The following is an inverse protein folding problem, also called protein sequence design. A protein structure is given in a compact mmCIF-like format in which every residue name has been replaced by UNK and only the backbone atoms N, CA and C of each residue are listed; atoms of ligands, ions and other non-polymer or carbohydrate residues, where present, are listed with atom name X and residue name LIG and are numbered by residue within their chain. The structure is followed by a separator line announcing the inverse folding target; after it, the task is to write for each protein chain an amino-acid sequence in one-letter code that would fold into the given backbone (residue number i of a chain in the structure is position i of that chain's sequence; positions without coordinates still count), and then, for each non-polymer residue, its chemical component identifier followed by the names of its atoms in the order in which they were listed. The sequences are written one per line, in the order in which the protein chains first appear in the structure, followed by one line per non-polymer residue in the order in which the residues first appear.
data_IF_477131476157
#
_entry.id   IF_477131476157
#
_cell.length_a   1.000
_cell.length_b   1.000
_cell.length_c   1.000
_cell.angle_alpha   90.00
_cell.angle_beta   90.00
_cell.angle_gamma   90.00
#
_symmetry.space_group_name_H-M   'P 1'
#
loop_
_entity.id
_entity.type
_entity.pdbx_description
1 polymer ?
#
# COMPACT_ATOMS: atom_id res chain seq x y z
N UNK A 1 -23.84 -47.20 34.21
CA UNK A 1 -22.93 -45.89 34.32
C UNK A 1 -21.77 -46.70 34.19
N UNK A 2 -20.44 -46.11 33.30
CA UNK A 2 -20.83 -44.80 32.85
C UNK A 2 -19.75 -44.23 31.23
N UNK A 3 -19.95 -43.43 30.77
CA UNK A 3 -19.49 -42.83 29.55
C UNK A 3 -18.01 -42.49 29.97
N UNK A 4 -16.81 -42.39 29.03
CA UNK A 4 -15.72 -41.21 28.72
C UNK A 4 -15.53 -41.81 27.43
N UNK A 5 -15.84 -40.96 26.65
CA UNK A 5 -15.05 -40.03 25.49
C UNK A 5 -14.26 -39.42 25.56
N UNK A 6 -13.01 -39.74 25.38
CA UNK A 6 -11.87 -38.68 25.10
C UNK A 6 -11.79 -37.64 23.96
N UNK A 7 -12.52 -37.26 23.66
CA UNK A 7 -12.79 -36.10 22.48
C UNK A 7 -11.47 -35.22 23.12
N UNK A 8 -10.17 -35.83 22.09
CA UNK A 8 -8.96 -34.69 21.46
C UNK A 8 -9.33 -33.43 21.19
N UNK A 9 -9.14 -32.93 22.21
CA UNK A 9 -9.39 -30.90 22.36
C UNK A 9 -8.19 -31.36 21.37
N UNK A 10 -8.58 -30.38 19.95
CA UNK A 10 -7.29 -30.04 19.30
C UNK A 10 -6.95 -29.36 20.28
N UNK A 11 -5.61 -28.74 21.08
CA UNK A 11 -5.19 -27.54 21.34
C UNK A 11 -5.26 -26.54 19.98
N UNK A 12 -5.95 -25.57 20.75
CA UNK A 12 -6.19 -24.80 19.50
C UNK A 12 -4.67 -23.90 19.48
N UNK A 13 -3.71 -24.15 17.85
CA UNK A 13 -2.64 -24.10 17.84
C UNK A 13 -2.63 -22.37 18.14
N UNK A 14 -1.42 -22.24 18.95
CA UNK A 14 -0.82 -21.13 19.24
C UNK A 14 -0.81 -19.80 18.17
N UNK A 15 -1.60 -18.63 18.38
CA UNK A 15 -1.85 -17.83 17.20
C UNK A 15 -0.15 -17.24 17.42
N UNK A 16 0.43 -17.13 16.22
CA UNK A 16 1.67 -16.17 16.34
C UNK A 16 1.10 -15.41 15.29
N UNK A 17 1.66 -14.10 15.75
CA UNK A 17 0.77 -12.91 14.83
C UNK A 17 1.42 -12.63 13.52
N UNK A 18 1.00 -13.46 12.76
CA UNK A 18 0.91 -14.12 11.70
C UNK A 18 0.47 -13.30 10.41
N UNK A 19 0.51 -12.34 9.51
CA UNK A 19 -0.24 -11.84 8.34
C UNK A 19 -0.94 -13.14 7.46
N UNK A 20 -2.28 -12.38 8.32
CA UNK A 20 -3.41 -13.24 6.91
C UNK A 20 -3.54 -12.88 5.94
N UNK A 21 -4.54 -13.24 4.80
CA UNK A 21 -4.43 -12.50 3.71
C UNK A 21 -5.48 -13.22 3.03
N UNK A 22 -6.47 -12.59 2.22
CA UNK A 22 -7.16 -12.63 1.60
C UNK A 22 -7.10 -12.08 0.15
N UNK A 23 -6.99 -12.84 -1.07
CA UNK A 23 -6.35 -12.76 -1.95
C UNK A 23 -7.65 -12.44 -3.13
N UNK A 24 -7.89 -11.43 -4.15
CA UNK A 24 -8.82 -11.69 -5.14
C UNK A 24 -7.74 -11.57 -6.32
N UNK A 25 -8.16 -12.44 -7.35
CA UNK A 25 -7.09 -12.42 -8.11
C UNK A 25 -8.59 -12.25 -9.54
N UNK A 26 -7.64 -11.51 -10.98
CA UNK A 26 -8.81 -10.95 -12.17
C UNK A 26 -9.57 -12.09 -12.66
N UNK A 27 -9.19 -13.45 -12.42
CA UNK A 27 -9.80 -14.38 -12.81
C UNK A 27 -10.93 -14.70 -11.82
N UNK A 28 -11.37 -14.26 -11.11
CA UNK A 28 -12.56 -14.33 -10.23
C UNK A 28 -11.85 -15.25 -8.96
N UNK A 29 -11.13 -15.95 -8.69
CA UNK A 29 -10.60 -16.99 -7.42
C UNK A 29 -10.63 -16.25 -6.23
N UNK A 30 -10.90 -16.44 -5.51
CA UNK A 30 -10.39 -16.01 -4.26
C UNK A 30 -9.30 -16.79 -3.05
N UNK A 31 -8.31 -16.60 -2.73
CA UNK A 31 -7.44 -17.30 -2.12
C UNK A 31 -7.19 -16.92 -0.30
N UNK A 32 -7.40 -17.93 0.22
CA UNK A 32 -7.40 -17.43 1.91
C UNK A 32 -6.25 -17.90 1.94
N UNK A 33 -5.34 -17.72 3.08
CA UNK A 33 -4.18 -18.13 3.16
C UNK A 33 -2.94 -17.33 4.10
N UNK A 34 -2.35 -17.39 4.42
CA UNK A 34 -1.10 -16.80 5.39
C UNK A 34 0.20 -16.01 4.34
N UNK A 35 0.19 -15.00 4.31
CA UNK A 35 1.35 -14.12 3.57
C UNK A 35 2.87 -14.60 3.91
N UNK A 36 3.41 -15.27 3.15
CA UNK A 36 4.49 -15.49 3.39
C UNK A 36 6.08 -14.24 3.08
N UNK A 37 5.90 -13.78 3.56
CA UNK A 37 6.49 -12.28 3.26
C UNK A 37 8.24 -12.68 4.15
N UNK A 38 9.29 -12.50 3.14
CA UNK A 38 10.23 -12.74 3.68
C UNK A 38 10.78 -11.12 4.93
N UNK A 39 10.13 -9.71 4.59
CA UNK A 39 10.13 -9.20 5.55
C UNK A 39 8.87 -9.29 5.88
N UNK A 40 8.42 -8.85 6.94
CA UNK A 40 7.40 -8.46 7.62
C UNK A 40 6.50 -7.26 6.91
N UNK A 41 7.03 -6.98 5.67
CA UNK A 41 5.99 -6.21 4.90
C UNK A 41 6.42 -6.38 3.18
N UNK A 42 5.27 -6.18 2.84
CA UNK A 42 5.30 -6.53 1.01
C UNK A 42 6.59 -5.33 0.55
N UNK A 43 7.57 -6.03 -0.53
CA UNK A 43 8.82 -4.59 -0.39
C UNK A 43 8.22 -4.42 -2.23
N UNK A 44 8.45 -2.72 -2.56
CA UNK A 44 8.33 -2.12 -3.61
C UNK A 44 8.46 -3.34 -5.22
N UNK A 45 9.90 -4.43 -4.92
CA UNK A 45 10.37 -4.98 -5.87
C UNK A 45 10.07 -6.45 -6.03
N UNK A 46 8.71 -6.80 -4.78
CA UNK A 46 8.06 -7.85 -5.18
C UNK A 46 7.08 -8.20 -6.62
N UNK A 47 7.38 -8.99 -7.09
CA UNK A 47 6.65 -9.34 -8.55
C UNK A 47 5.54 -10.27 -8.04
N UNK A 48 5.45 -10.33 -7.42
CA UNK A 48 4.52 -11.81 -6.62
C UNK A 48 4.57 -11.94 -5.19
N UNK A 49 3.14 -12.40 -4.92
CA UNK A 49 3.18 -12.60 -3.71
C UNK A 49 3.41 -14.30 -3.36
N UNK A 50 3.88 -14.56 -2.16
CA UNK A 50 3.86 -16.41 -1.59
C UNK A 50 2.73 -16.21 -0.36
N UNK A 51 2.24 -17.49 -0.36
CA UNK A 51 1.08 -17.55 0.31
C UNK A 51 1.57 -19.03 0.83
N UNK A 52 1.03 -19.15 2.34
CA UNK A 52 1.36 -20.77 2.42
C UNK A 52 -0.18 -20.82 3.27
N UNK A 53 -0.84 -21.99 3.51
CA UNK A 53 -1.35 -22.73 4.10
C UNK A 53 -0.92 -22.87 5.71
N UNK A 54 0.58 -23.20 5.74
CA UNK A 54 1.11 -23.66 7.31
C UNK A 54 2.37 -23.35 7.30
N UNK A 55 2.07 -22.10 7.71
CA UNK A 55 3.39 -21.08 7.99
C UNK A 55 3.99 -21.70 8.81
N UNK A 56 3.86 -22.31 9.73
CA UNK A 56 4.75 -22.61 10.94
C UNK A 56 5.60 -24.34 9.87
N UNK A 57 5.63 -24.88 9.36
CA UNK A 57 5.86 -25.68 8.81
C UNK A 57 7.64 -25.53 8.93
N UNK A 58 8.57 -26.65 8.90
CA UNK A 58 10.12 -26.02 8.98
C UNK A 58 10.19 -25.74 7.27
N UNK A 59 9.59 -26.49 6.48
CA UNK A 59 10.00 -25.95 4.88
C UNK A 59 8.27 -25.60 4.97
N UNK A 60 7.72 -24.62 4.39
CA UNK A 60 6.86 -24.43 4.16
C UNK A 60 6.50 -24.59 2.68
N UNK A 61 5.33 -25.74 1.65
CA UNK A 61 5.45 -25.60 0.71
C UNK A 61 4.42 -23.38 0.63
N UNK A 62 4.74 -23.22 -0.39
CA UNK A 62 4.21 -22.25 -0.89
C UNK A 62 3.86 -21.73 -1.95
N UNK A 63 2.63 -21.16 -2.13
CA UNK A 63 1.92 -21.10 -3.66
C UNK A 63 2.42 -19.23 -4.17
N UNK A 64 2.45 -19.43 -5.31
CA UNK A 64 2.99 -17.97 -5.97
C UNK A 64 2.30 -17.78 -6.59
N UNK A 65 1.57 -16.08 -6.46
CA UNK A 65 1.09 -15.16 -7.31
C UNK A 65 1.21 -13.81 -7.70
N UNK A 66 1.37 -13.39 -8.93
CA UNK A 66 1.84 -12.71 -9.45
C UNK A 66 1.06 -11.40 -9.12
N UNK A 67 2.03 -10.37 -9.29
CA UNK A 67 1.04 -9.33 -8.95
C UNK A 67 0.09 -8.79 -9.92
N UNK A 68 0.59 -8.96 -11.25
CA UNK A 68 -0.40 -8.77 -12.39
C UNK A 68 -1.75 -9.52 -12.57
N UNK A 69 -1.99 -10.50 -12.21
CA UNK A 69 -2.60 -11.32 -11.50
C UNK A 69 -3.45 -11.21 -10.54
N UNK A 70 -3.33 -10.48 -9.18
CA UNK A 70 -4.00 -10.04 -8.56
C UNK A 70 -4.75 -8.89 -8.68
N UNK A 71 -6.13 -8.89 -8.22
CA UNK A 71 -7.04 -7.69 -8.33
C UNK A 71 -6.86 -6.74 -6.81
N UNK A 72 -7.05 -7.25 -5.65
CA UNK A 72 -7.14 -6.80 -4.47
C UNK A 72 -6.46 -7.86 -3.35
N UNK A 73 -5.95 -7.10 -2.79
CA UNK A 73 -5.82 -7.93 -1.37
C UNK A 73 -5.77 -7.41 -0.67
N UNK A 74 -6.59 -8.10 1.11
CA UNK A 74 -6.85 -7.81 1.76
C UNK A 74 -5.95 -8.64 3.00
N UNK A 75 -5.65 -7.70 3.96
CA UNK A 75 -4.55 -8.24 4.79
C UNK A 75 -4.89 -7.99 6.63
N UNK A 76 -4.65 -8.80 7.47
CA UNK A 76 -4.67 -8.27 8.51
C UNK A 76 -3.62 -9.50 9.57
N UNK A 77 -3.45 -9.21 10.69
CA UNK A 77 -3.16 -9.91 11.86
C UNK A 77 -4.02 -10.64 12.75
N UNK A 78 -3.50 -11.86 13.08
CA UNK A 78 -4.40 -12.64 13.90
C UNK A 78 -4.93 -11.64 15.18
N UNK A 79 -4.00 -11.22 15.65
CA UNK A 79 -4.39 -10.55 16.84
C UNK A 79 -5.03 -9.30 16.79
N UNK A 80 -5.25 -8.87 15.17
CA UNK A 80 -5.67 -7.55 15.44
C UNK A 80 -6.65 -7.51 13.67
N UNK A 81 -7.48 -8.16 13.97
CA UNK A 81 -8.27 -8.96 12.87
C UNK A 81 -9.49 -7.62 11.67
N UNK A 82 -9.89 -6.54 12.84
CA UNK A 82 -9.94 -5.53 12.86
C UNK A 82 -9.67 -3.92 12.05
N UNK A 83 -7.83 -4.48 12.26
CA UNK A 83 -6.81 -3.42 11.38
C UNK A 83 -6.71 -4.21 9.90
N UNK A 84 -7.74 -4.19 8.90
CA UNK A 84 -7.31 -4.64 7.33
C UNK A 84 -6.89 -3.68 6.58
N UNK A 85 -5.69 -3.97 6.19
CA UNK A 85 -5.07 -3.37 5.39
C UNK A 85 -5.41 -3.78 4.05
N UNK A 86 -5.71 -2.58 3.28
CA UNK A 86 -5.90 -2.76 1.88
C UNK A 86 -4.78 -2.86 1.01
N UNK A 87 -4.37 -3.84 -0.47
CA UNK A 87 -3.58 -3.68 -1.03
C UNK A 87 -3.76 -4.06 -2.46
N UNK A 88 -3.60 -2.79 -3.46
CA UNK A 88 -3.94 -3.20 -4.82
C UNK A 88 -2.70 -3.10 -5.62
N UNK A 89 -2.74 -3.84 -7.04
CA UNK A 89 -1.44 -3.55 -7.83
C UNK A 89 -1.34 -2.20 -8.68
N UNK A 90 -0.40 -1.88 -8.30
CA UNK A 90 -0.21 0.22 -8.83
C UNK A 90 1.47 0.04 -9.63
N UNK A 91 1.36 0.42 -10.62
CA UNK A 91 2.50 0.77 -11.57
C UNK A 91 2.83 2.17 -10.70
N UNK A 92 3.65 2.49 -10.73
CA UNK A 92 4.79 3.59 -9.71
C UNK A 92 5.62 4.15 -10.44
N UNK A 93 5.96 5.65 -10.27
CA UNK A 93 6.75 6.10 -10.55
C UNK A 93 7.28 6.84 -9.36
N UNK A 94 8.53 6.39 -8.89
CA UNK A 94 9.98 6.64 -7.42
C UNK A 94 9.97 8.05 -7.49
N UNK A 95 10.51 8.39 -8.78
CA UNK A 95 10.58 10.11 -8.97
C UNK A 95 9.84 11.24 -8.33
N UNK A 96 10.72 12.30 -7.97
CA UNK A 96 9.50 13.40 -7.62
C UNK A 96 9.82 14.54 -8.54
N UNK A 97 10.24 13.83 -9.86
CA UNK A 97 9.82 15.05 -11.53
C UNK A 97 9.78 14.11 -12.52
N UNK A 98 8.97 14.82 -13.26
CA UNK A 98 8.33 14.45 -14.77
C UNK A 98 9.77 14.29 -15.77
N UNK A 99 10.76 15.07 -15.64
CA UNK A 99 12.14 14.68 -15.86
C UNK A 99 12.92 13.63 -16.03
N UNK A 100 12.34 12.72 -14.86
CA UNK A 100 12.72 11.27 -14.67
C UNK A 100 11.94 10.04 -15.36
N UNK A 101 12.51 9.67 -16.60
CA UNK A 101 12.42 9.09 -17.33
C UNK A 101 12.03 7.26 -17.01
N UNK A 102 12.88 7.21 -15.95
CA UNK A 102 12.72 6.06 -14.99
C UNK A 102 11.16 6.26 -14.11
N UNK A 103 10.42 6.09 -15.63
CA UNK A 103 9.58 5.43 -14.39
C UNK A 103 9.95 3.96 -13.99
N UNK A 104 9.75 3.75 -12.46
CA UNK A 104 10.60 2.39 -11.83
C UNK A 104 10.17 1.22 -13.04
N UNK A 105 11.36 1.36 -13.84
CA UNK A 105 11.22 -0.08 -14.71
C UNK A 105 10.86 -1.42 -14.15
N UNK A 106 10.00 -1.76 -13.57
CA UNK A 106 9.42 -2.93 -13.36
C UNK A 106 8.35 -2.97 -13.93
N UNK A 107 8.60 -4.69 -14.62
CA UNK A 107 7.78 -4.32 -15.94
C UNK A 107 6.31 -5.12 -15.74
N UNK A 108 6.19 -4.70 -14.13
CA UNK A 108 4.83 -5.60 -13.39
C UNK A 108 4.46 -4.54 -12.32
N UNK A 109 3.32 -4.26 -12.28
CA UNK A 109 2.50 -3.16 -10.68
C UNK A 109 3.47 -4.21 -9.72
N UNK A 110 3.23 -2.87 -8.89
CA UNK A 110 3.68 -3.12 -7.40
C UNK A 110 2.36 -3.24 -6.67
N UNK A 111 2.24 -3.77 -5.22
CA UNK A 111 1.53 -4.46 -4.41
C UNK A 111 1.31 -3.62 -3.44
N UNK A 112 0.89 -2.22 -3.55
CA UNK A 112 0.45 -0.95 -2.67
C UNK A 112 -0.43 -0.53 -2.16
N UNK A 113 0.15 -0.86 -0.30
CA UNK A 113 -1.16 -0.54 0.93
C UNK A 113 -1.75 0.64 0.76
N UNK A 114 -3.28 0.82 -0.15
CA UNK A 114 -3.92 1.55 -0.24
C UNK A 114 -4.38 2.43 0.72
N UNK A 115 -4.25 3.57 0.98
CA UNK A 115 -4.30 4.10 2.29
C UNK A 115 -5.52 5.55 2.43
N UNK A 116 -6.12 5.85 0.96
CA UNK A 116 -7.16 7.16 0.81
C UNK A 116 -7.54 6.57 -0.55
N UNK A 117 -8.93 6.81 -0.54
CA UNK A 117 -9.90 6.84 -2.06
C UNK A 117 -10.77 7.85 -2.34
N UNK A 118 -10.32 9.01 -2.81
CA UNK A 118 -11.22 9.93 -2.91
C UNK A 118 -12.35 9.80 -4.19
N UNK A 119 -12.59 10.89 -4.56
CA UNK A 119 -13.62 10.78 -6.15
C UNK A 119 -12.35 10.89 -7.39
N UNK A 120 -11.62 11.33 -7.10
CA UNK A 120 -10.77 12.01 -8.22
C UNK A 120 -8.77 11.63 -7.84
N UNK A 121 -8.64 11.05 -6.58
CA UNK A 121 -7.53 10.82 -5.78
C UNK A 121 -7.75 9.83 -5.58
N UNK A 122 -6.38 8.29 -5.49
CA UNK A 122 -6.27 7.54 -4.37
C UNK A 122 -4.89 7.80 -4.51
N UNK A 123 -4.29 7.07 -2.80
CA UNK A 123 -3.41 7.35 -1.69
C UNK A 123 -2.94 5.91 -1.61
N UNK A 124 -1.65 5.95 -1.99
CA UNK A 124 -1.15 4.24 -1.90
C UNK A 124 0.22 4.44 -0.86
N UNK A 125 0.85 3.55 -0.51
CA UNK A 125 1.71 3.60 0.31
C UNK A 125 2.83 1.92 -0.12
N UNK A 126 3.93 2.29 -0.14
CA UNK A 126 4.94 1.02 -0.54
C UNK A 126 6.24 1.11 0.49
N UNK A 127 7.09 0.13 1.12
CA UNK A 127 7.87 -0.34 1.61
C UNK A 127 9.31 -0.14 0.58
N UNK A 128 10.19 0.12 0.80
CA UNK A 128 11.75 -0.41 0.47
C UNK A 128 12.60 -0.03 1.71
N UNK A 129 13.61 -0.94 1.02
CA UNK A 129 15.09 -1.18 2.55
C UNK A 129 15.17 -0.42 2.33
N UNK A 130 15.97 0.46 1.58
CA UNK A 130 16.65 2.00 1.06
C UNK A 130 16.53 3.10 1.94
N UNK A 131 14.78 3.03 1.46
CA UNK A 131 14.43 4.54 1.85
C UNK A 131 13.18 4.47 2.38
N UNK A 132 12.81 3.36 3.01
CA UNK A 132 11.75 3.13 3.94
C UNK A 132 10.34 3.25 3.41
N UNK A 133 9.53 3.96 4.07
CA UNK A 133 8.01 3.87 3.38
C UNK A 133 7.89 4.87 2.59
N UNK A 134 7.23 5.13 1.40
CA UNK A 134 6.67 6.37 0.13
C UNK A 134 5.40 6.25 0.15
N UNK A 135 4.72 7.54 0.72
CA UNK A 135 3.41 7.72 -0.10
C UNK A 135 3.42 8.69 -1.69
N UNK A 136 2.18 7.72 -2.09
CA UNK A 136 1.63 7.82 -3.74
C UNK A 136 0.87 8.30 -3.74
N UNK A 137 0.46 8.96 -4.72
CA UNK A 137 -0.80 9.32 -5.11
C UNK A 137 -1.33 9.11 -6.65
N UNK A 138 -2.47 8.83 -6.94
CA UNK A 138 -2.43 8.62 -8.24
C UNK A 138 -4.28 9.52 -8.86
N UNK A 139 -4.21 10.81 -9.35
CA UNK A 139 -5.35 11.27 -10.06
C UNK A 139 -6.03 9.89 -11.35
N UNK A 140 -7.26 10.46 -11.45
CA UNK A 140 -8.11 9.47 -12.29
C UNK A 140 -7.69 9.41 -13.82
N UNK A 141 -6.99 10.86 -14.33
CA UNK A 141 -6.06 11.19 -15.36
C UNK A 141 -4.82 10.58 -15.70
N UNK A 142 -3.88 9.98 -14.80
CA UNK A 142 -2.78 9.18 -14.14
C UNK A 142 -2.87 7.92 -14.52
N UNK A 143 -2.14 7.32 -14.98
CA UNK A 143 -1.95 5.31 -15.56
C UNK A 143 -1.02 5.01 -14.34
N UNK A 144 -0.08 6.07 -13.85
CA UNK A 144 1.27 5.55 -12.78
C UNK A 144 1.26 6.57 -11.30
N UNK A 145 1.38 5.92 -10.54
CA UNK A 145 1.39 6.59 -9.18
C UNK A 145 2.45 7.24 -9.05
N UNK A 146 2.55 8.36 -8.43
CA UNK A 146 4.01 9.60 -8.43
C UNK A 146 4.00 9.09 -6.62
N UNK A 147 5.29 9.31 -6.23
CA UNK A 147 5.88 9.59 -5.44
C UNK A 147 6.22 10.96 -4.95
N UNK A 148 5.21 11.69 -3.97
CA UNK A 148 5.46 12.71 -3.72
C UNK A 148 5.71 13.43 -2.09
N UNK A 149 5.98 11.85 -0.92
CA UNK A 149 6.71 12.24 0.03
C UNK A 149 6.88 11.29 0.58
N UNK A 150 8.41 11.30 1.25
CA UNK A 150 8.95 9.81 2.09
C UNK A 150 8.45 10.18 4.18
N UNK A 151 8.09 9.23 3.98
CA UNK A 151 7.09 8.67 5.58
C UNK A 151 8.25 9.87 6.35
N UNK A 152 9.50 9.36 6.49
CA UNK A 152 10.38 9.97 7.50
C UNK A 152 11.04 11.42 7.22
N UNK A 153 10.12 11.78 5.87
CA UNK A 153 10.77 13.36 5.17
C UNK A 153 10.02 14.44 6.19
N UNK A 154 11.11 15.21 6.71
CA UNK A 154 10.58 16.68 7.08
C UNK A 154 10.02 17.47 5.58
N UNK A 155 8.82 18.47 6.26
CA UNK A 155 8.56 19.08 4.89
C UNK A 155 9.57 20.70 5.10
N UNK A 156 10.45 20.48 4.23
CA UNK A 156 11.59 21.40 4.11
C UNK A 156 11.07 22.63 3.08
N UNK A 157 11.65 23.95 3.13
CA UNK A 157 11.31 24.61 1.99
C UNK A 157 11.21 24.22 0.50
N UNK A 158 12.61 23.57 0.49
CA UNK A 158 13.10 22.63 -0.71
C UNK A 158 11.95 22.09 -1.23
N UNK A 159 11.57 20.93 -0.54
CA UNK A 159 10.41 20.03 -0.66
C UNK A 159 9.34 20.41 -1.10
N UNK A 160 8.51 21.81 -0.54
CA UNK A 160 7.48 22.27 -0.65
C UNK A 160 7.75 22.59 -1.85
N UNK A 161 8.77 23.16 -2.21
CA UNK A 161 8.88 23.91 -3.59
C UNK A 161 9.15 22.94 -4.54
N UNK A 162 9.53 21.41 -4.33
CA UNK A 162 9.85 20.36 -5.70
C UNK A 162 8.14 19.95 -5.72
N UNK A 163 7.74 19.85 -4.61
CA UNK A 163 6.12 19.21 -4.64
C UNK A 163 4.95 20.72 -5.21
N UNK A 164 5.25 21.74 -5.33
CA UNK A 164 4.78 22.92 -5.77
C UNK A 164 4.71 22.71 -7.65
N UNK A 165 5.77 22.34 -7.50
CA UNK A 165 6.15 22.10 -9.71
C UNK A 165 5.66 21.11 -9.15
N UNK A 166 5.66 19.95 -8.42
CA UNK A 166 4.21 18.30 -9.20
C UNK A 166 3.33 19.19 -9.58
N UNK A 167 2.63 19.93 -8.66
CA UNK A 167 1.62 20.19 -8.56
C UNK A 167 1.07 21.32 -9.32
N UNK A 168 2.10 21.93 -10.47
CA UNK A 168 1.90 23.44 -11.10
C UNK A 168 0.76 23.63 -12.09
N UNK A 169 0.12 22.27 -12.20
CA UNK A 169 -1.15 22.51 -13.02
C UNK A 169 -2.42 22.58 -12.16
N UNK A 170 -2.40 23.33 -11.00
CA UNK A 170 -3.28 23.43 -9.37
C UNK A 170 -2.72 24.61 -8.75
N UNK A 171 -3.01 25.68 -9.13
CA UNK A 171 -2.14 26.90 -8.38
C UNK A 171 -2.62 26.97 -7.37
N UNK A 172 -4.16 26.49 -6.94
CA UNK A 172 -4.81 26.63 -5.38
C UNK A 172 -3.98 25.61 -4.59
N UNK A 173 -3.96 24.40 -5.30
CA UNK A 173 -2.78 23.37 -4.26
C UNK A 173 -1.95 24.05 -4.33
N UNK A 174 -1.01 24.26 -5.13
CA UNK A 174 0.31 25.13 -4.80
C UNK A 174 0.37 25.86 -3.23
N UNK A 175 -0.78 26.79 -3.20
CA UNK A 175 -0.79 27.71 -2.44
C UNK A 175 -1.10 26.70 -1.45
N UNK A 176 -2.26 25.77 -1.25
CA UNK A 176 -1.95 25.22 -0.09
C UNK A 176 -1.01 24.30 0.90
N UNK A 177 -0.15 23.91 -0.27
CA UNK A 177 1.41 23.44 0.23
C UNK A 177 2.59 24.67 0.51
N UNK A 178 2.26 26.03 -0.07
CA UNK A 178 3.02 26.76 0.09
C UNK A 178 2.48 26.99 1.71
N UNK A 179 1.46 27.45 2.02
CA UNK A 179 0.90 27.47 3.54
C UNK A 179 1.52 26.77 4.75
N UNK A 180 1.67 25.82 4.21
CA UNK A 180 2.00 24.13 5.17
C UNK A 180 3.18 24.18 5.75
N UNK A 181 2.96 24.71 7.51
CA UNK A 181 4.07 25.01 8.80
C UNK A 181 4.67 23.40 8.49
N UNK A 182 6.04 23.70 8.32
CA UNK A 182 7.26 22.46 8.35
C UNK A 182 6.95 21.70 9.14
N UNK A 183 7.32 20.22 9.00
CA UNK A 183 6.71 19.24 9.98
C UNK A 183 5.09 18.97 9.76
N UNK A 184 4.24 19.49 9.18
CA UNK A 184 3.18 19.41 9.56
C UNK A 184 2.40 17.84 8.58
N UNK A 185 3.44 17.63 7.64
CA UNK A 185 3.18 15.80 7.35
C UNK A 185 3.07 14.69 7.98
N UNK A 186 4.04 14.77 8.70
CA UNK A 186 3.89 13.23 10.13
C UNK A 186 2.77 13.00 10.29
N UNK A 187 1.96 14.09 10.22
CA UNK A 187 1.02 13.67 11.38
C UNK A 187 -0.56 13.17 10.04
N UNK A 188 -1.00 13.87 9.13
CA UNK A 188 -2.15 13.48 8.32
C UNK A 188 -1.37 13.21 6.53
N UNK A 189 -0.70 12.28 6.26
CA UNK A 189 -1.09 12.37 5.11
C UNK A 189 -2.41 12.19 3.99
N UNK A 190 -3.52 11.10 4.77
CA UNK A 190 -4.53 11.61 4.17
C UNK A 190 -4.99 12.55 3.59
N UNK A 191 -5.01 13.81 4.75
CA UNK A 191 -5.36 15.07 4.59
C UNK A 191 -5.13 15.63 3.51
N UNK A 192 -3.89 15.87 3.05
CA UNK A 192 -2.83 16.61 1.70
C UNK A 192 -3.92 15.58 0.48
N UNK A 193 -4.14 14.39 0.42
CA UNK A 193 -4.55 13.90 -0.62
C UNK A 193 -6.12 14.19 -0.89
N UNK A 194 -6.61 14.50 0.32
CA UNK A 194 -8.10 15.23 0.52
C UNK A 194 -7.87 16.32 0.04
N UNK A 195 -7.44 17.47 0.42
CA UNK A 195 -6.94 18.89 -0.29
C UNK A 195 -6.88 18.73 -1.67
N UNK A 196 -6.07 18.09 -2.57
CA UNK A 196 -6.10 17.45 -3.74
C UNK A 196 -7.50 17.42 -4.44
N UNK A 197 -7.97 16.04 -3.84
CA UNK A 197 -8.95 15.41 -4.01
C UNK A 197 -10.43 16.88 -4.55
N UNK A 198 -10.46 17.67 -3.42
CA UNK A 198 -11.62 18.58 -3.69
C UNK A 198 -11.51 19.90 -4.31
N UNK A 199 -9.70 20.20 -4.62
CA UNK A 199 -9.37 21.39 -5.60
C UNK A 199 -9.56 20.91 -6.98
N UNK A 200 -9.76 19.08 -7.53
CA UNK A 200 -9.74 18.37 -8.67
C UNK A 200 -11.49 18.79 -9.11
N UNK A 201 -12.04 18.40 -7.85
CA UNK A 201 -13.23 18.19 -8.14
C UNK A 201 -13.70 19.66 -8.63
N UNK A 202 -13.85 20.54 -7.29
CA UNK A 202 -13.84 22.20 -7.93
C UNK A 202 -13.74 22.69 -9.27
N UNK A 203 -12.52 21.91 -10.17
CA UNK A 203 -12.32 22.48 -10.89
C UNK A 203 -12.66 22.44 -12.54
N UNK A 204 -13.61 20.83 -11.70
CA UNK A 204 -14.70 20.60 -13.07
C UNK A 204 -15.79 21.11 -13.43
N UNK A 205 -16.12 21.74 -12.42
CA UNK A 205 -17.37 22.68 -12.38
C UNK A 205 -17.27 24.35 -12.44
#
# INVERSE_FOLDING_TARGET
MGSFSMAQAQKQKKIYNRPHCKVFLKNGKVVDSYLMAGHNLIHRTDSAIKLSNNPNAFFPKTEKYYNEEVDSMLEWNDRNPEYILHYVPVKIRYSYTEDSTAVDSLSYPVLAMRFYKGKNVEGFMIWDMLNGFRYLYKTTEMNVAHAYIGEKHRLTESRKQTMAEEFKKYPRFVNFINSLKVNSFKDNPPYILNQLDVIIEEAKH
#
